data_IF_901294951558
#
_entry.id   IF_901294951558
#
_cell.length_a   1.000
_cell.length_b   1.000
_cell.length_c   1.000
_cell.angle_alpha   90.00
_cell.angle_beta   90.00
_cell.angle_gamma   90.00
#
_symmetry.space_group_name_H-M   'P 1'
#
loop_
_entity.id
_entity.type
_entity.pdbx_description
1 polymer ?
#
# COMPACT_ATOMS: atom_id res chain seq x y z
N UNK A 1 33.89 -46.89 -77.19
CA UNK A 1 32.96 -46.16 -76.86
C UNK A 1 33.67 -44.87 -75.63
N UNK A 2 32.97 -43.37 -76.87
CA UNK A 2 33.86 -42.37 -75.82
C UNK A 2 32.49 -41.78 -74.60
N UNK A 3 33.95 -41.44 -73.53
CA UNK A 3 33.01 -40.61 -72.19
C UNK A 3 32.95 -38.88 -72.84
N UNK A 4 31.89 -38.42 -72.12
CA UNK A 4 31.61 -36.94 -73.00
C UNK A 4 31.98 -35.92 -71.81
N UNK A 5 32.79 -35.41 -71.72
CA UNK A 5 33.33 -34.63 -70.52
C UNK A 5 32.46 -33.13 -70.36
N UNK A 6 31.59 -33.28 -69.56
CA UNK A 6 31.29 -31.72 -69.19
C UNK A 6 31.81 -30.83 -68.83
N UNK A 7 31.26 -29.36 -69.15
CA UNK A 7 32.35 -28.49 -68.53
C UNK A 7 31.67 -27.71 -67.31
N UNK A 8 32.71 -27.27 -66.46
CA UNK A 8 32.31 -27.14 -65.05
C UNK A 8 31.78 -25.32 -65.55
N UNK A 9 31.12 -24.74 -65.26
CA UNK A 9 30.83 -23.04 -65.20
C UNK A 9 31.53 -22.27 -63.55
N UNK A 10 32.06 -21.79 -63.58
CA UNK A 10 32.48 -20.56 -62.21
C UNK A 10 31.31 -20.20 -61.91
N UNK A 11 30.89 -20.34 -60.56
CA UNK A 11 29.59 -19.95 -59.55
C UNK A 11 29.97 -18.43 -59.29
N UNK A 12 28.86 -17.49 -59.44
CA UNK A 12 29.18 -16.36 -58.92
C UNK A 12 29.18 -16.13 -57.44
N UNK A 13 30.00 -15.94 -56.71
CA UNK A 13 29.50 -15.37 -55.10
C UNK A 13 28.96 -13.96 -54.66
N UNK A 14 28.27 -14.37 -54.38
CA UNK A 14 27.28 -13.12 -54.10
C UNK A 14 27.78 -13.09 -52.48
N UNK A 15 28.46 -11.71 -52.32
CA UNK A 15 28.35 -11.31 -51.12
C UNK A 15 27.71 -10.64 -50.45
N UNK A 16 26.92 -11.30 -49.36
CA UNK A 16 26.07 -10.77 -48.36
C UNK A 16 26.38 -10.26 -47.74
N UNK A 17 26.25 -8.93 -47.53
CA UNK A 17 26.42 -7.39 -46.67
C UNK A 17 24.98 -8.09 -45.84
N UNK A 18 25.60 -8.35 -44.53
CA UNK A 18 24.78 -8.53 -43.23
C UNK A 18 25.26 -7.27 -42.06
N UNK A 19 24.24 -6.36 -42.59
CA UNK A 19 23.97 -5.12 -42.48
C UNK A 19 23.72 -5.64 -40.83
N UNK A 20 24.29 -5.39 -39.59
CA UNK A 20 24.62 -5.55 -38.09
C UNK A 20 23.38 -4.53 -38.22
N UNK A 21 21.54 -4.57 -37.68
CA UNK A 21 21.20 -3.66 -37.35
C UNK A 21 21.55 -3.47 -35.40
N UNK A 22 21.96 -2.48 -35.07
CA UNK A 22 22.46 -1.88 -33.88
C UNK A 22 20.92 -1.79 -33.02
N UNK A 23 19.97 -2.14 -33.02
CA UNK A 23 18.74 -1.87 -31.87
C UNK A 23 19.30 -1.67 -30.36
N UNK A 24 19.74 -0.27 -30.56
CA UNK A 24 19.75 0.73 -29.24
C UNK A 24 18.71 0.51 -28.82
N UNK A 25 18.47 -0.65 -27.99
CA UNK A 25 17.51 -0.65 -26.91
C UNK A 25 18.05 1.21 -26.12
N UNK A 26 17.31 1.88 -26.27
CA UNK A 26 17.07 3.34 -25.14
C UNK A 26 16.54 1.97 -24.03
N UNK A 27 16.66 2.46 -23.43
CA UNK A 27 16.48 2.37 -21.14
C UNK A 27 14.84 3.55 -21.55
N UNK A 28 13.96 3.57 -21.78
CA UNK A 28 13.29 4.81 -21.41
C UNK A 28 13.24 4.48 -20.09
N UNK A 29 13.88 5.81 -19.58
CA UNK A 29 13.77 6.14 -17.77
C UNK A 29 12.22 5.96 -17.79
N UNK A 30 11.69 5.15 -16.77
CA UNK A 30 10.51 4.70 -16.12
C UNK A 30 10.70 6.03 -14.79
N UNK A 31 10.13 6.80 -15.55
CA UNK A 31 10.00 8.07 -14.87
C UNK A 31 8.68 8.00 -13.94
N UNK A 32 9.31 7.96 -12.76
CA UNK A 32 8.46 8.03 -11.52
C UNK A 32 7.09 8.22 -11.71
N UNK A 33 6.15 7.43 -11.64
CA UNK A 33 5.09 7.39 -11.91
C UNK A 33 4.13 7.92 -10.47
N UNK A 34 4.54 8.40 -9.38
CA UNK A 34 4.60 9.19 -8.29
C UNK A 34 4.30 10.42 -8.53
N UNK A 35 5.36 10.79 -9.13
CA UNK A 35 5.78 12.56 -9.43
C UNK A 35 4.80 13.07 -10.41
N UNK A 36 4.16 12.20 -11.67
CA UNK A 36 3.51 12.48 -12.32
C UNK A 36 2.26 12.83 -11.87
N UNK A 37 1.28 11.91 -11.03
CA UNK A 37 0.07 11.70 -10.54
C UNK A 37 0.22 13.12 -9.53
N UNK A 38 1.45 13.76 -8.48
CA UNK A 38 1.28 14.73 -7.89
C UNK A 38 1.27 15.85 -8.59
N UNK A 39 2.23 16.13 -9.50
CA UNK A 39 2.06 16.94 -10.62
C UNK A 39 0.53 17.20 -11.44
N UNK A 40 -0.40 16.58 -11.81
CA UNK A 40 -1.48 16.06 -12.01
C UNK A 40 -2.60 16.19 -11.17
N UNK A 41 -2.48 15.91 -10.08
CA UNK A 41 -3.29 16.63 -9.14
C UNK A 41 -3.30 18.04 -8.73
N UNK A 42 -2.09 18.94 -8.77
CA UNK A 42 -1.95 19.98 -8.62
C UNK A 42 -2.59 21.24 -9.57
N UNK A 43 -2.90 20.39 -10.85
CA UNK A 43 -3.32 21.14 -11.45
C UNK A 43 -4.82 21.27 -11.72
N UNK A 44 -5.77 20.55 -10.85
CA UNK A 44 -7.00 20.39 -10.39
C UNK A 44 -7.10 21.13 -9.34
N UNK A 45 -6.48 21.37 -8.41
CA UNK A 45 -6.65 22.00 -6.88
C UNK A 45 -7.09 23.09 -7.15
N UNK A 46 -8.55 24.00 -6.70
CA UNK A 46 -8.92 25.33 -7.11
C UNK A 46 -7.91 26.14 -6.20
N UNK A 47 -7.63 27.45 -6.93
CA UNK A 47 -7.49 28.50 -6.19
C UNK A 47 -8.09 28.71 -4.50
N UNK A 48 -7.32 29.57 -3.97
CA UNK A 48 -7.93 30.48 -2.58
C UNK A 48 -7.77 29.24 -1.57
N UNK A 49 -8.80 29.81 -0.58
CA UNK A 49 -8.74 29.24 0.82
C UNK A 49 -8.72 27.41 0.56
N UNK A 50 -9.75 27.11 0.38
CA UNK A 50 -10.08 25.57 -0.03
C UNK A 50 -9.25 24.90 -0.98
N UNK A 51 -8.34 25.61 -1.61
CA UNK A 51 -7.68 24.94 -2.62
C UNK A 51 -6.13 24.52 -1.81
N UNK A 52 -5.89 25.99 -0.64
CA UNK A 52 -4.96 25.92 0.30
C UNK A 52 -5.30 24.75 1.61
N UNK A 53 -6.12 24.52 2.03
CA UNK A 53 -6.89 23.30 3.14
C UNK A 53 -6.10 21.98 2.26
N UNK A 54 -6.48 22.05 0.88
CA UNK A 54 -6.59 20.80 0.53
C UNK A 54 -5.19 20.16 0.07
N UNK A 55 -4.30 21.71 -0.27
CA UNK A 55 -3.06 21.24 -0.43
C UNK A 55 -2.20 20.76 0.52
N UNK A 56 -2.53 21.70 2.16
CA UNK A 56 -2.04 21.60 3.52
C UNK A 56 -2.67 20.56 3.95
N UNK A 57 -3.59 19.55 3.64
CA UNK A 57 -4.14 18.36 4.15
C UNK A 57 -3.30 16.82 3.36
N UNK A 58 -3.28 17.54 1.98
CA UNK A 58 -2.23 16.70 1.69
C UNK A 58 -0.97 16.62 1.66
N UNK A 59 -0.10 17.53 2.13
CA UNK A 59 1.03 17.79 3.12
C UNK A 59 1.38 17.11 4.05
N UNK A 60 0.63 17.10 4.99
CA UNK A 60 0.14 16.41 6.28
C UNK A 60 -0.12 14.53 6.19
N UNK A 61 -0.61 14.39 5.45
CA UNK A 61 -0.83 13.20 4.67
C UNK A 61 0.54 11.90 4.31
N UNK A 62 1.21 13.19 3.29
CA UNK A 62 2.38 12.88 2.22
C UNK A 62 4.06 12.78 3.49
N UNK A 63 3.69 14.07 4.14
CA UNK A 63 4.74 14.09 4.80
C UNK A 63 4.17 13.98 6.63
N UNK A 64 3.83 13.03 7.10
CA UNK A 64 3.18 13.05 8.13
C UNK A 64 3.61 13.27 9.46
N UNK A 65 5.16 12.25 9.38
CA UNK A 65 6.04 12.08 10.02
C UNK A 65 6.49 13.91 10.58
N UNK A 66 6.92 14.50 9.10
CA UNK A 66 7.69 15.48 9.57
C UNK A 66 7.20 16.75 9.96
N UNK A 67 5.60 16.34 9.49
CA UNK A 67 4.36 17.55 10.01
C UNK A 67 3.96 17.63 10.77
N UNK A 68 3.62 16.33 11.75
CA UNK A 68 3.13 16.28 12.88
C UNK A 68 3.67 15.25 13.85
N UNK A 69 5.45 15.68 14.06
CA UNK A 69 5.71 14.79 14.62
C UNK A 69 5.75 14.30 16.21
N UNK A 70 5.09 15.03 16.91
CA UNK A 70 3.74 15.03 18.27
C UNK A 70 3.05 13.80 18.48
N UNK A 71 2.49 13.56 17.14
CA UNK A 71 1.29 12.61 16.80
C UNK A 71 2.41 10.87 16.15
N UNK A 72 3.12 11.22 16.12
CA UNK A 72 3.51 10.03 14.93
C UNK A 72 4.59 9.23 15.78
N UNK A 73 4.41 7.98 16.30
CA UNK A 73 5.46 7.72 17.43
C UNK A 73 6.28 6.42 16.36
N UNK A 74 6.36 6.45 15.16
CA UNK A 74 6.70 5.50 14.30
C UNK A 74 7.36 5.78 13.06
N UNK A 75 8.30 5.25 12.45
CA UNK A 75 8.68 6.00 10.44
C UNK A 75 8.02 5.87 9.89
N UNK A 76 6.17 6.27 9.86
CA UNK A 76 5.00 5.79 8.48
C UNK A 76 5.14 7.07 8.80
N UNK A 77 4.51 7.19 7.26
CA UNK A 77 3.16 8.31 7.08
C UNK A 77 2.40 7.63 6.59
N UNK A 78 1.45 8.31 6.18
CA UNK A 78 -0.07 7.91 6.16
C UNK A 78 0.07 7.06 4.46
N UNK A 79 0.81 8.26 3.71
CA UNK A 79 0.98 6.91 2.16
C UNK A 79 2.05 6.24 2.24
N UNK A 80 2.59 5.77 2.99
CA UNK A 80 3.11 4.62 3.43
C UNK A 80 2.53 3.10 2.93
N UNK A 81 1.33 3.22 3.06
CA UNK A 81 -0.42 2.52 2.97
C UNK A 81 -1.24 2.64 1.72
N UNK A 82 -1.27 3.98 1.45
CA UNK A 82 -2.18 4.92 1.27
C UNK A 82 -1.36 5.51 0.07
N UNK A 83 -1.15 4.45 -1.34
CA UNK A 83 0.00 5.10 -2.18
C UNK A 83 -0.67 5.63 -3.10
N UNK A 84 0.10 6.14 -3.45
CA UNK A 84 -0.22 7.86 -5.26
C UNK A 84 -1.07 8.47 -4.00
N UNK A 85 -0.68 8.83 -2.96
CA UNK A 85 -1.47 9.87 -2.40
C UNK A 85 -3.04 9.54 -1.80
N UNK A 86 -3.23 8.13 -1.92
CA UNK A 86 -4.78 7.62 -1.56
C UNK A 86 -5.11 7.48 -2.90
N UNK A 87 -4.75 7.67 -3.57
CA UNK A 87 -5.71 7.32 -5.21
C UNK A 87 -5.45 6.17 -5.30
N UNK A 88 -4.29 4.93 -4.83
CA UNK A 88 -4.50 3.70 -5.42
C UNK A 88 -5.28 2.87 -5.49
N UNK A 89 -5.71 1.89 -6.07
CA UNK A 89 -7.17 1.14 -5.79
C UNK A 89 -7.15 0.77 -4.31
N UNK A 90 -5.99 -0.46 -4.19
CA UNK A 90 -5.85 -0.93 -2.48
C UNK A 90 -5.59 0.16 -1.55
N UNK A 91 -6.55 0.43 -0.93
CA UNK A 91 -6.45 1.57 0.68
C UNK A 91 -6.36 2.96 0.01
N UNK A 92 -7.48 2.99 -1.04
CA UNK A 92 -8.21 4.57 -1.46
C UNK A 92 -8.60 5.41 -0.30
N UNK A 93 -8.31 6.57 -0.85
CA UNK A 93 -9.35 7.55 -0.04
C UNK A 93 -10.00 8.35 -1.09
N UNK A 94 -10.03 7.75 -2.63
CA UNK A 94 -11.22 8.26 -3.10
C UNK A 94 -12.59 7.76 -2.62
N UNK A 95 -13.64 8.97 -2.27
CA UNK A 95 -15.26 8.41 -2.03
C UNK A 95 -15.13 7.91 -0.47
N UNK A 96 -13.74 8.47 0.10
CA UNK A 96 -13.81 7.80 1.56
C UNK A 96 -14.94 8.78 2.46
N UNK A 97 -14.47 10.10 2.33
CA UNK A 97 -15.64 11.34 2.77
C UNK A 97 -16.98 11.29 2.51
N UNK A 98 -17.51 10.54 1.65
CA UNK A 98 -19.07 10.04 0.95
C UNK A 98 -19.29 8.74 2.26
N UNK A 99 -18.54 8.00 2.76
CA UNK A 99 -19.00 6.88 3.39
C UNK A 99 -18.76 6.74 4.57
N UNK A 100 -18.75 7.91 5.62
CA UNK A 100 -18.88 8.67 6.90
C UNK A 100 -19.91 9.64 7.09
N UNK A 101 -20.82 9.83 8.38
CA UNK A 101 -20.37 8.37 9.11
C UNK A 101 -21.32 7.42 9.42
N UNK A 102 -20.04 6.30 9.94
CA UNK A 102 -20.66 4.74 9.09
C UNK A 102 -19.85 4.01 10.58
N UNK A 103 -21.17 3.02 11.23
CA UNK A 103 -20.94 1.61 11.83
C UNK A 103 -19.48 0.79 11.48
N UNK A 104 -18.71 0.66 12.63
CA UNK A 104 -17.85 0.37 12.60
C UNK A 104 -17.25 -1.22 13.98
N UNK A 105 -17.67 -2.21 13.09
CA UNK A 105 -17.75 -3.42 14.71
C UNK A 105 -15.91 -3.68 15.86
N UNK A 106 -14.81 -3.25 14.93
CA UNK A 106 -13.53 -2.92 15.37
C UNK A 106 -14.16 -2.05 17.15
N UNK A 107 -14.91 -0.51 17.09
CA UNK A 107 -14.95 -0.08 17.66
C UNK A 107 -16.64 0.27 18.36
N UNK A 108 -17.20 -1.01 18.00
CA UNK A 108 -18.44 -0.92 18.35
C UNK A 108 -19.69 0.55 18.32
N UNK A 109 -19.32 1.38 17.39
CA UNK A 109 -19.70 2.44 17.38
C UNK A 109 -20.08 3.15 16.35
N UNK A 110 -20.78 3.97 15.81
CA UNK A 110 -21.03 4.97 14.60
C UNK A 110 -19.73 6.19 14.36
N UNK A 111 -18.54 5.07 13.72
CA UNK A 111 -17.59 6.72 14.08
C UNK A 111 -17.66 7.86 12.69
N UNK A 112 -16.99 9.01 13.21
CA UNK A 112 -16.53 10.04 11.70
C UNK A 112 -15.46 9.64 11.26
N UNK A 113 -15.55 10.41 10.51
CA UNK A 113 -14.25 10.11 9.44
C UNK A 113 -12.71 10.68 10.42
N UNK A 114 -12.98 11.40 11.36
CA UNK A 114 -11.90 12.34 12.39
C UNK A 114 -11.75 10.98 13.01
N UNK A 115 -12.53 10.86 13.69
CA UNK A 115 -12.69 9.34 14.62
C UNK A 115 -11.54 8.30 14.04
N UNK A 116 -11.70 7.82 12.23
CA UNK A 116 -11.39 6.86 12.12
C UNK A 116 -9.66 7.79 11.76
N UNK A 117 -9.57 8.79 11.24
CA UNK A 117 -7.86 9.02 11.35
C UNK A 117 -6.89 8.89 11.98
N UNK A 118 -7.62 9.89 13.96
CA UNK A 118 -7.18 9.19 15.52
C UNK A 118 -7.03 7.49 15.38
N UNK A 119 -7.68 6.83 14.69
CA UNK A 119 -7.42 5.45 14.98
C UNK A 119 -6.62 5.09 14.29
N UNK A 120 -6.17 5.70 13.12
CA UNK A 120 -4.69 5.46 12.49
C UNK A 120 -3.65 5.87 12.92
N UNK A 121 -3.74 7.34 13.30
CA UNK A 121 -2.39 7.81 14.53
C UNK A 121 -2.44 7.18 15.78
N UNK A 122 -3.08 6.23 16.43
CA UNK A 122 -2.85 5.06 17.28
C UNK A 122 -2.61 4.00 17.23
N UNK A 123 -3.35 3.28 16.32
CA UNK A 123 -2.50 2.05 15.56
C UNK A 123 -1.49 1.92 14.61
N UNK A 124 -1.57 2.68 13.25
CA UNK A 124 -0.59 2.81 12.24
C UNK A 124 0.44 3.76 12.36
N UNK A 125 -0.07 4.66 12.94
CA UNK A 125 1.32 5.93 13.57
C UNK A 125 1.93 5.43 15.01
N UNK A 126 1.52 4.38 15.54
CA UNK A 126 1.98 3.97 17.29
C UNK A 126 2.26 5.60 17.59
N UNK A 127 1.10 6.37 17.45
CA UNK A 127 1.08 8.21 18.11
C UNK A 127 -0.12 8.25 18.99
N UNK A 128 -0.26 9.41 18.87
CA UNK A 128 -1.64 10.30 19.40
C UNK A 128 -2.30 10.96 18.56
N UNK A 129 -3.39 11.18 18.89
CA UNK A 129 -4.44 11.40 18.39
C UNK A 129 -4.39 12.82 18.11
N UNK A 130 -4.80 13.22 16.81
CA UNK A 130 -5.22 14.77 16.84
C UNK A 130 -6.36 15.33 17.21
N UNK A 131 -6.59 17.22 17.73
CA UNK A 131 -7.39 17.48 18.12
C UNK A 131 -8.81 16.99 16.82
N UNK A 132 -9.80 16.30 16.68
CA UNK A 132 -10.31 16.33 16.00
C UNK A 132 -11.43 17.53 15.56
N UNK A 133 -11.39 19.13 16.00
CA UNK A 133 -11.93 19.76 15.93
C UNK A 133 -10.83 21.00 15.63
N UNK A 134 -9.65 20.67 15.43
CA UNK A 134 -8.12 21.32 15.21
C UNK A 134 -7.88 21.34 13.52
N UNK A 135 -7.25 22.74 13.44
CA UNK A 135 -6.74 22.90 11.80
C UNK A 135 -6.10 21.32 11.21
N UNK A 136 -5.22 20.94 11.61
CA UNK A 136 -4.66 20.19 10.86
C UNK A 136 -5.73 18.68 10.37
N UNK A 137 -6.92 18.40 11.66
CA UNK A 137 -7.76 17.54 11.40
C UNK A 137 -8.47 17.87 9.92
N UNK A 138 -9.20 19.13 10.01
CA UNK A 138 -9.89 20.29 9.30
C UNK A 138 -9.46 19.97 7.48
N UNK A 139 -7.98 20.13 7.64
CA UNK A 139 -7.51 20.32 6.20
C UNK A 139 -7.14 18.64 5.69
N UNK A 140 -6.89 17.76 6.69
CA UNK A 140 -6.74 16.02 6.03
C UNK A 140 -8.33 15.65 5.63
N UNK A 141 -8.95 16.26 5.92
CA UNK A 141 -10.30 15.87 6.02
C UNK A 141 -10.92 16.87 4.69
N UNK A 142 -10.54 18.26 4.30
CA UNK A 142 -10.57 18.63 3.26
C UNK A 142 -9.99 17.96 1.87
N UNK A 143 -8.74 17.42 2.39
CA UNK A 143 -8.18 16.67 1.18
C UNK A 143 -9.29 15.42 0.92
N UNK A 144 -9.46 14.63 1.83
CA UNK A 144 -10.97 13.30 1.72
C UNK A 144 -11.94 14.22 1.09
N UNK A 145 -12.27 15.33 1.19
CA UNK A 145 -13.81 15.41 0.47
C UNK A 145 -13.34 16.01 -0.59
N UNK A 146 -12.07 16.92 -1.28
CA UNK A 146 -11.39 17.15 -2.50
C UNK A 146 -11.74 15.39 -3.24
N UNK A 147 -11.43 14.30 -2.57
CA UNK A 147 -10.54 13.25 -3.29
C UNK A 147 -11.98 12.42 -3.59
N UNK A 148 -13.00 12.91 -2.64
CA UNK A 148 -14.21 12.31 -3.42
C UNK A 148 -15.37 13.16 -3.95
N UNK A 149 -14.97 14.10 -4.73
CA UNK A 149 -15.65 15.17 -5.26
C UNK A 149 -16.44 14.39 -6.41
N UNK A 150 -18.01 14.03 -6.73
CA UNK A 150 -18.78 13.30 -7.62
C UNK A 150 -18.80 12.21 -7.29
N UNK A 151 -18.38 11.45 -6.09
CA UNK A 151 -18.06 10.30 -5.09
C UNK A 151 -19.62 9.91 -4.83
N UNK A 152 -20.75 9.39 -5.26
CA UNK A 152 -21.85 9.22 -4.15
C UNK A 152 -21.83 8.82 -3.34
N UNK A 153 -22.81 9.08 -2.41
CA UNK A 153 -22.50 8.42 -0.90
C UNK A 153 -22.90 6.78 -0.98
N UNK A 154 -22.23 5.83 -0.58
CA UNK A 154 -22.81 4.58 -0.54
C UNK A 154 -22.49 4.00 0.63
N UNK A 155 -23.28 3.34 1.00
CA UNK A 155 -23.13 2.42 2.30
C UNK A 155 -22.03 1.41 2.27
N UNK A 156 -21.06 0.99 2.97
CA UNK A 156 -19.88 0.18 2.82
C UNK A 156 -20.38 -1.34 3.39
N UNK A 157 -20.94 -1.53 1.39
CA UNK A 157 -21.00 -3.06 1.32
C UNK A 157 -19.50 -3.54 2.33
N UNK A 158 -19.97 -4.59 3.64
CA UNK A 158 -18.92 -5.49 3.69
C UNK A 158 -17.89 -6.08 2.57
N UNK A 159 -16.89 -5.45 3.08
CA UNK A 159 -15.74 -6.00 2.20
C UNK A 159 -15.35 -7.94 1.83
N UNK A 160 -16.49 -8.07 0.56
CA UNK A 160 -15.93 -8.98 0.11
C UNK A 160 -14.71 -9.43 -0.29
N UNK A 161 -13.62 -8.58 -0.62
CA UNK A 161 -12.08 -8.68 -1.18
C UNK A 161 -11.50 -9.56 -0.45
N UNK A 162 -11.52 -9.41 1.10
CA UNK A 162 -10.62 -9.95 2.12
C UNK A 162 -11.49 -11.47 2.30
N UNK A 163 -12.68 -12.02 1.57
CA UNK A 163 -13.04 -12.90 1.66
C UNK A 163 -12.52 -14.41 0.95
N UNK A 164 -11.90 -13.68 0.29
CA UNK A 164 -10.97 -14.63 -0.64
C UNK A 164 -9.51 -15.67 -0.29
N UNK A 165 -9.57 -14.60 0.78
CA UNK A 165 -8.12 -15.11 1.95
C UNK A 165 -8.38 -16.35 3.17
N UNK A 166 -10.05 -16.44 2.82
CA UNK A 166 -10.39 -17.32 3.76
C UNK A 166 -9.70 -18.94 3.60
N UNK A 167 -9.84 -18.91 2.33
CA UNK A 167 -8.98 -20.00 1.49
C UNK A 167 -8.26 -20.63 2.20
N UNK A 168 -7.12 -19.49 2.08
CA UNK A 168 -5.56 -19.81 2.64
C UNK A 168 -5.14 -19.95 3.68
N UNK A 169 -4.03 -21.06 3.92
CA UNK A 169 -3.25 -21.49 5.12
C UNK A 169 -1.85 -20.88 5.11
N UNK A 170 -1.76 -20.05 5.48
CA UNK A 170 -0.44 -19.50 6.27
C UNK A 170 0.86 -20.10 5.97
N UNK A 171 2.14 -20.67 5.42
CA UNK A 171 3.33 -20.58 5.08
C UNK A 171 4.79 -19.91 5.48
N UNK A 172 4.82 -19.29 6.94
CA UNK A 172 5.75 -18.54 7.18
C UNK A 172 7.14 -18.87 6.65
N UNK A 173 7.62 -20.18 6.35
CA UNK A 173 8.65 -20.49 5.65
C UNK A 173 8.59 -20.37 4.32
N UNK A 174 7.50 -20.41 3.73
CA UNK A 174 7.55 -19.77 2.24
C UNK A 174 7.16 -18.50 2.05
N UNK A 175 6.80 -17.63 3.01
CA UNK A 175 7.10 -16.21 3.53
C UNK A 175 7.92 -15.22 3.40
N UNK A 176 8.88 -16.32 4.15
CA UNK A 176 10.59 -15.67 4.49
C UNK A 176 11.07 -16.00 3.26
N UNK A 177 11.15 -16.79 2.02
CA UNK A 177 11.53 -17.03 1.11
C UNK A 177 11.13 -15.77 0.10
N UNK A 178 9.79 -15.78 0.22
CA UNK A 178 9.26 -14.66 -1.03
C UNK A 178 9.66 -13.35 -0.27
N UNK A 179 10.01 -13.01 0.91
CA UNK A 179 10.71 -11.59 1.33
C UNK A 179 12.02 -11.44 1.16
N UNK A 180 12.97 -12.21 1.26
CA UNK A 180 14.10 -12.50 0.61
C UNK A 180 14.57 -12.66 -0.40
N UNK A 181 13.64 -12.56 -1.49
CA UNK A 181 13.50 -12.42 -3.07
C UNK A 181 13.08 -10.99 -3.86
N UNK A 182 12.11 -10.92 -3.14
CA UNK A 182 11.63 -9.83 -3.49
C UNK A 182 10.93 -8.30 -2.83
N UNK A 183 11.79 -8.52 -1.52
CA UNK A 183 10.70 -7.33 -0.56
C UNK A 183 12.30 -6.80 0.17
N UNK A 184 13.23 -7.74 0.68
CA UNK A 184 13.96 -7.05 1.76
C UNK A 184 15.19 -6.22 0.84
N UNK A 185 15.25 -6.12 -0.67
CA UNK A 185 15.58 -5.08 -1.26
C UNK A 185 15.20 -3.50 -1.32
N UNK A 186 14.15 -3.66 -0.58
CA UNK A 186 13.39 -2.23 -0.48
C UNK A 186 13.14 -2.07 1.04
N UNK A 187 12.50 -3.05 1.70
CA UNK A 187 12.05 -2.96 3.19
C UNK A 187 13.55 -3.66 4.68
N UNK A 188 14.85 -4.01 3.87
CA UNK A 188 15.93 -4.29 4.60
C UNK A 188 15.76 -5.86 4.47
N UNK A 189 16.50 -6.14 5.37
CA UNK A 189 16.78 -8.02 5.78
C UNK A 189 15.81 -8.16 6.71
N UNK A 190 15.89 -7.03 7.75
CA UNK A 190 15.12 -7.08 9.11
C UNK A 190 14.00 -6.15 8.90
N UNK A 191 13.60 -5.99 8.25
CA UNK A 191 12.02 -4.90 7.95
C UNK A 191 12.39 -3.70 8.44
N UNK A 192 13.39 -3.06 8.35
CA UNK A 192 13.98 -1.60 9.38
C UNK A 192 13.32 -0.52 8.20
N UNK A 193 13.12 -1.49 7.08
CA UNK A 193 12.76 -0.17 6.36
C UNK A 193 14.17 0.66 5.56
N UNK A 194 14.13 0.87 4.36
CA UNK A 194 15.15 1.85 4.19
C UNK A 194 14.72 3.57 3.54
N UNK A 195 15.64 4.75 3.16
CA UNK A 195 14.96 6.04 2.94
C UNK A 195 14.22 5.44 1.52
N UNK A 196 13.70 4.63 0.84
CA UNK A 196 13.10 4.29 0.01
C UNK A 196 11.39 3.57 0.29
N UNK A 197 11.79 3.09 1.46
CA UNK A 197 10.71 1.98 1.23
C UNK A 197 10.51 2.12 3.35
N UNK A 198 9.19 2.13 3.71
CA UNK A 198 9.02 2.11 5.25
C UNK A 198 9.39 0.93 5.68
N UNK A 199 9.89 1.05 7.11
CA UNK A 199 9.79 -0.31 7.69
C UNK A 199 8.51 -0.97 7.73
N UNK A 200 8.27 -2.55 7.84
CA UNK A 200 7.31 -3.58 7.91
C UNK A 200 7.35 -4.44 9.46
N UNK A 201 8.22 -4.05 10.14
CA UNK A 201 7.89 -4.72 11.26
C UNK A 201 8.87 -4.05 11.99
N UNK A 202 8.66 -4.62 13.80
CA UNK A 202 9.51 -4.20 14.94
C UNK A 202 9.30 -2.83 15.19
N UNK A 203 9.79 -1.70 16.54
CA UNK A 203 9.71 -1.02 16.89
C UNK A 203 9.09 0.58 16.13
N UNK A 204 9.80 0.72 14.75
CA UNK A 204 9.70 1.51 13.63
C UNK A 204 8.33 1.63 13.07
N UNK A 205 7.54 0.16 13.09
CA UNK A 205 6.39 0.33 11.96
C UNK A 205 5.27 0.31 12.87
N UNK A 206 4.15 -0.07 12.16
CA UNK A 206 2.98 -0.36 13.13
C UNK A 206 2.58 -0.89 13.91
N UNK A 207 1.72 -0.78 15.30
CA UNK A 207 1.14 -1.39 16.10
C UNK A 207 0.78 -2.76 15.94
N UNK A 208 0.45 -3.72 16.76
CA UNK A 208 -0.79 -5.15 16.90
C UNK A 208 -1.80 -4.49 16.47
N UNK A 209 -2.45 -3.38 17.05
CA UNK A 209 -3.61 -3.01 16.55
C UNK A 209 -4.17 -2.32 15.08
N UNK A 210 -3.02 -1.94 14.43
CA UNK A 210 -3.18 -1.65 13.19
C UNK A 210 -3.88 -2.55 12.05
N UNK A 211 -4.44 -1.69 10.84
CA UNK A 211 -4.93 -3.01 9.82
C UNK A 211 -4.11 -3.80 9.52
N UNK A 212 -3.25 -3.08 9.26
CA UNK A 212 -1.87 -4.35 8.68
C UNK A 212 -1.58 -5.35 9.01
N UNK A 213 -1.53 -5.50 10.94
CA UNK A 213 -1.09 -6.65 11.47
C UNK A 213 -1.80 -7.60 11.11
N UNK A 214 -3.29 -7.57 10.25
CA UNK A 214 -4.05 -8.48 10.13
C UNK A 214 -3.66 -9.10 8.80
N UNK A 215 -3.00 -10.48 8.72
CA UNK A 215 -2.78 -11.83 7.24
C UNK A 215 -3.80 -10.90 6.33
N UNK A 216 -4.97 -11.02 6.28
CA UNK A 216 -5.70 -10.93 4.92
C UNK A 216 -5.42 -9.77 4.44
N UNK A 217 -5.80 -8.47 5.24
CA UNK A 217 -5.76 -7.37 5.26
C UNK A 217 -4.00 -6.66 4.39
N UNK A 218 -2.59 -7.69 5.33
CA UNK A 218 -1.80 -7.09 4.45
C UNK A 218 -1.38 -7.82 3.03
N UNK A 219 -2.14 -9.27 3.15
CA UNK A 219 -2.26 -9.88 1.90
C UNK A 219 -2.98 -9.53 0.29
N UNK A 220 -4.41 -8.37 0.79
CA UNK A 220 -4.64 -8.01 -0.09
C UNK A 220 -3.99 -6.61 -0.53
N UNK A 221 -3.34 -5.68 0.56
CA UNK A 221 -2.61 -4.56 0.15
C UNK A 221 -1.40 -5.10 -0.90
N UNK A 222 -0.67 -6.39 0.01
CA UNK A 222 0.94 -7.01 -1.12
C UNK A 222 0.07 -7.42 -2.21
N UNK A 223 -1.07 -8.06 -2.77
CA UNK A 223 -0.81 -8.91 -3.46
C UNK A 223 -1.04 -7.45 -4.95
N UNK A 224 -1.84 -6.14 -4.76
CA UNK A 224 -2.09 -5.43 -5.49
C UNK A 224 -1.03 -4.51 -6.01
N UNK A 225 -0.03 -4.16 -4.86
CA UNK A 225 0.63 -3.05 -4.69
C UNK A 225 2.04 -3.65 -4.67
N UNK A 226 2.63 -4.85 -4.38
CA UNK A 226 3.89 -5.22 -4.28
C UNK A 226 4.01 -6.64 -4.94
N UNK A 227 5.61 -6.61 -4.89
CA UNK A 227 6.95 -5.26 -5.23
C UNK A 227 6.28 -4.28 -5.86
N UNK A 228 6.41 -2.77 -5.57
CA UNK A 228 6.87 -1.81 -5.66
C UNK A 228 7.08 -1.52 -7.09
N UNK A 229 8.01 -1.95 -7.56
CA UNK A 229 8.81 -2.15 -8.87
C UNK A 229 7.92 -3.06 -9.84
N UNK A 230 6.99 -3.57 -9.36
CA UNK A 230 6.57 -4.64 -10.06
C UNK A 230 4.58 -5.49 -9.64
N UNK A 231 4.03 -4.65 -9.53
CA UNK A 231 2.92 -4.73 -8.55
C UNK A 231 1.76 -5.78 -9.05
N UNK A 232 1.36 -6.50 -8.61
CA UNK A 232 0.41 -7.83 -8.78
C UNK A 232 0.89 -8.86 -9.90
N UNK A 233 2.39 -9.14 -9.43
CA UNK A 233 3.06 -10.38 -10.04
C UNK A 233 3.57 -11.50 -9.02
N UNK A 234 2.79 -11.35 -7.91
CA UNK A 234 3.05 -12.18 -6.99
C UNK A 234 1.59 -13.33 -6.71
N UNK A 235 1.69 -14.13 -7.04
CA UNK A 235 0.32 -15.57 -6.32
C UNK A 235 0.09 -15.02 -5.16
N UNK A 236 -1.48 -15.27 -5.17
CA UNK A 236 -2.46 -15.13 -4.20
C UNK A 236 -1.70 -15.71 -3.17
N UNK A 237 -1.37 -17.23 -2.89
CA UNK A 237 -0.39 -17.63 -1.97
C UNK A 237 0.85 -17.12 -1.45
N UNK A 238 1.65 -16.84 -2.48
CA UNK A 238 2.61 -15.68 -2.02
C UNK A 238 2.64 -14.72 -1.30
N UNK A 239 1.19 -13.92 -2.00
CA UNK A 239 1.27 -12.88 -1.01
C UNK A 239 0.20 -13.04 0.35
N UNK A 240 0.08 -14.10 0.40
CA UNK A 240 -0.46 -14.93 1.81
C UNK A 240 0.54 -15.13 3.08
N UNK A 241 1.04 -15.94 2.36
CA UNK A 241 2.56 -15.99 3.15
C UNK A 241 3.77 -15.39 3.34
N UNK A 242 3.76 -14.19 2.52
CA UNK A 242 4.69 -13.26 2.81
C UNK A 242 3.52 -12.38 4.05
N UNK A 243 2.75 -12.24 3.87
CA UNK A 243 2.20 -11.20 4.73
C UNK A 243 2.12 -11.90 6.10
N UNK A 244 1.87 -12.94 6.65
CA UNK A 244 1.45 -14.04 7.55
C UNK A 244 3.72 -13.95 8.17
N UNK A 245 4.46 -13.90 7.51
CA UNK A 245 5.62 -13.64 7.57
C UNK A 245 6.14 -12.59 8.27
N UNK A 246 6.22 -11.50 7.59
CA UNK A 246 5.79 -10.31 8.22
C UNK A 246 4.92 -9.61 9.15
N UNK A 247 4.15 -10.51 9.62
CA UNK A 247 3.17 -10.41 10.25
C UNK A 247 3.83 -11.32 11.68
N UNK A 248 4.58 -11.87 11.82
CA UNK A 248 5.03 -13.21 13.12
C UNK A 248 6.16 -12.66 13.55
N UNK A 249 6.31 -11.40 12.97
CA UNK A 249 7.48 -10.88 13.57
C UNK A 249 7.32 -9.79 14.86
N UNK A 250 7.84 -9.31 16.06
CA UNK A 250 7.58 -8.60 17.14
C UNK A 250 7.38 -7.12 16.49
N UNK A 251 6.53 -6.55 17.13
CA UNK A 251 5.88 -4.59 16.93
C UNK A 251 5.63 -4.10 18.29
N UNK A 252 5.24 -2.94 18.46
CA UNK A 252 4.79 -2.10 18.87
C UNK A 252 3.68 -2.95 20.01
N UNK A 253 2.90 -2.84 21.08
CA UNK A 253 1.69 -2.94 21.45
C UNK A 253 1.05 -2.54 21.36
N UNK A 254 -0.57 -2.28 21.62
CA UNK A 254 -1.46 -1.23 21.53
C UNK A 254 -2.40 -1.40 23.26
N UNK A 255 -2.08 -0.61 23.81
CA UNK A 255 -3.41 -0.31 25.32
C UNK A 255 -4.27 0.00 24.85
N UNK A 256 -5.23 -1.27 25.63
CA UNK A 256 -6.55 -0.82 25.04
C UNK A 256 -7.09 -1.49 24.09
N UNK A 257 -6.53 -2.07 23.52
CA UNK A 257 -6.41 -3.47 21.86
C UNK A 257 -8.19 -4.33 22.79
N UNK A 258 -7.90 -5.10 23.35
CA UNK A 258 -8.59 -5.98 24.64
C UNK A 258 -10.12 -5.26 24.38
N UNK A 259 -10.40 -4.09 23.85
CA UNK A 259 -11.76 -3.50 24.19
C UNK A 259 -12.09 -3.94 22.30
N UNK A 260 -11.24 -3.83 21.72
CA UNK A 260 -11.62 -4.29 20.00
C UNK A 260 -12.98 -5.05 19.83
N UNK A 261 -13.64 -4.85 19.18
CA UNK A 261 -14.98 -5.44 18.78
C UNK A 261 -16.18 -6.13 20.33
N UNK A 262 -16.16 -4.91 20.90
CA UNK A 262 -16.83 -5.15 21.90
C UNK A 262 -18.46 -5.82 21.86
N UNK A 263 -18.87 -6.00 21.01
CA UNK A 263 -20.15 -7.33 20.57
C UNK A 263 -19.75 -8.19 20.14
N UNK A 264 -18.62 -8.60 19.96
CA UNK A 264 -18.44 -9.92 19.66
C UNK A 264 -17.89 -9.99 17.64
N UNK A 265 -17.73 -11.22 17.28
CA UNK A 265 -17.01 -11.31 15.80
C UNK A 265 -15.70 -10.58 15.58
N UNK A 266 -14.90 -10.16 16.41
CA UNK A 266 -13.57 -10.07 15.90
C UNK A 266 -13.32 -11.33 14.40
N UNK A 267 -12.36 -10.79 13.93
CA UNK A 267 -11.71 -11.03 12.31
C UNK A 267 -10.94 -12.39 12.79
N UNK A 268 -10.95 -13.05 12.03
CA UNK A 268 -10.21 -14.47 12.45
C UNK A 268 -8.52 -14.49 12.39
N UNK A 269 -7.98 -13.84 11.97
CA UNK A 269 -6.88 -13.20 11.71
C UNK A 269 -6.60 -11.63 13.00
N UNK A 270 -6.94 -11.59 14.03
CA UNK A 270 -7.03 -10.58 14.52
C UNK A 270 -5.45 -10.93 15.83
N UNK A 271 -4.65 -10.15 15.65
CA UNK A 271 -3.39 -10.98 16.48
C UNK A 271 -3.12 -10.80 17.86
N UNK A 272 -4.21 -10.75 18.60
CA UNK A 272 -4.79 -10.07 19.79
C UNK A 272 -6.01 -10.77 20.38
N UNK A 273 -6.16 -11.43 21.91
CA UNK A 273 -7.39 -12.02 22.46
C UNK A 273 -7.72 -10.50 22.31
N UNK A 274 -9.57 -10.36 22.89
CA UNK A 274 -10.26 -9.61 22.71
C UNK A 274 -11.29 -9.54 24.20
N UNK A 275 -11.92 -9.17 24.75
CA UNK A 275 -13.21 -9.31 25.90
C UNK A 275 -13.88 -10.17 25.63
N UNK A 276 -14.44 -10.06 24.06
CA UNK A 276 -15.58 -11.33 23.99
C UNK A 276 -14.81 -12.45 23.19
N UNK A 277 -13.64 -12.56 22.99
CA UNK A 277 -12.69 -13.33 22.64
C UNK A 277 -11.37 -13.46 22.89
N UNK A 278 -11.44 -14.68 24.17
CA UNK A 278 -10.09 -13.94 24.70
C UNK A 278 -9.13 -15.46 24.58
#
# INVERSE_FOLDING_TARGET
>A
MPVLSRPVRPGTWSVLLSVACLAACSRADSAKPAAAASAATDSIIPAGPYGDAVRRGRALLTATRDSLPAHVGNKLRCTSCHLDEGRRESGTWVGVFARYPQYRPRSGIVETIEYRVNDCFRRSMNGTALDPAGPDMRDIVTYFAFLSHGVGVSPSAPSTRLQKWAAFTADTAAGARVYAASCAKCHGSAGEGTAGAPPVWGAASYNVGAGMSRVRTAAEFISHNMPFDAPGTLKDQESFDVAAYVNAHPRPDLRGKEKDWPHGDPPPDVAYPTQTHP
#
